data_IF_761891459565
#
_entry.id   IF_761891459565
#
_cell.length_a   1.000
_cell.length_b   1.000
_cell.length_c   1.000
_cell.angle_alpha   90.00
_cell.angle_beta   90.00
_cell.angle_gamma   90.00
#
_symmetry.space_group_name_H-M   'P 1'
#
loop_
_entity.id
_entity.type
_entity.pdbx_description
1 polymer ?
#
# COMPACT_ATOMS: atom_id res chain seq x y z
N UNK A 1 -11.34 11.00 3.55
CA UNK A 1 -10.45 10.41 3.25
C UNK A 1 -9.10 10.91 2.20
N UNK A 2 -10.40 10.07 0.60
CA UNK A 2 -8.75 9.57 -0.23
C UNK A 2 -8.91 10.74 -1.36
N UNK A 3 -9.73 11.87 -1.06
CA UNK A 3 -9.50 12.75 -1.75
C UNK A 3 -8.45 13.50 -1.36
N UNK A 4 -8.11 13.49 -0.01
CA UNK A 4 -7.40 13.90 1.48
C UNK A 4 -5.95 13.66 0.67
N UNK A 5 -6.13 12.25 1.29
CA UNK A 5 -5.00 11.13 1.53
C UNK A 5 -4.35 11.35 -0.39
N UNK A 6 -4.77 11.48 -1.21
CA UNK A 6 -4.92 11.95 -2.51
C UNK A 6 -4.63 13.33 -3.48
N UNK A 7 -5.00 14.10 -2.01
CA UNK A 7 -4.84 15.46 -2.61
C UNK A 7 -3.38 15.77 -1.71
N UNK A 8 -3.71 15.51 -0.45
CA UNK A 8 -1.77 15.25 0.39
C UNK A 8 -0.55 14.67 -0.32
N UNK A 9 -0.67 13.24 -0.76
CA UNK A 9 0.37 12.98 -1.83
C UNK A 9 0.27 13.12 -2.93
N UNK A 10 -0.48 14.23 -3.83
CA UNK A 10 -0.40 14.29 -5.15
C UNK A 10 -0.16 16.12 -5.03
N UNK A 11 -1.39 16.97 -4.29
CA UNK A 11 -1.63 18.18 -4.59
C UNK A 11 -0.93 18.47 -3.83
N UNK A 12 0.32 19.96 -3.54
CA UNK A 12 1.17 20.45 -2.60
C UNK A 12 0.57 21.49 -1.56
N UNK A 13 -0.62 22.13 -1.71
CA UNK A 13 -0.87 23.09 -1.64
C UNK A 13 -2.00 22.94 -0.36
N UNK A 14 -0.96 23.23 1.17
CA UNK A 14 -1.22 23.58 2.28
C UNK A 14 -2.25 24.82 2.28
N UNK A 15 -2.71 25.15 3.26
CA UNK A 15 -3.48 26.59 4.01
C UNK A 15 -2.22 26.92 4.87
N UNK A 16 -2.32 28.36 5.04
CA UNK A 16 -1.13 29.02 5.49
C UNK A 16 -0.96 28.24 7.02
N UNK A 17 -2.15 27.48 7.54
CA UNK A 17 -2.25 27.44 8.66
C UNK A 17 -1.53 26.29 9.19
N UNK A 18 -1.17 25.57 8.15
CA UNK A 18 0.09 24.27 8.60
C UNK A 18 1.12 24.29 7.93
N UNK A 19 1.88 26.12 8.01
CA UNK A 19 2.90 25.75 7.95
C UNK A 19 4.15 25.88 9.07
N UNK A 20 3.18 24.65 10.30
CA UNK A 20 4.26 24.13 11.68
C UNK A 20 5.02 23.44 11.40
N UNK A 21 6.27 23.05 11.91
CA UNK A 21 7.18 21.91 11.52
C UNK A 21 6.86 20.96 12.29
N UNK A 22 6.53 19.79 12.60
CA UNK A 22 6.78 18.51 13.01
C UNK A 22 7.98 18.23 13.32
N UNK A 23 8.91 17.76 14.29
CA UNK A 23 10.57 17.46 13.94
C UNK A 23 10.24 15.89 14.15
N UNK A 24 10.92 15.26 13.39
CA UNK A 24 11.25 13.81 13.50
C UNK A 24 12.61 13.69 13.92
N UNK A 25 12.88 13.07 15.24
CA UNK A 25 13.93 13.03 15.33
C UNK A 25 14.60 14.42 15.97
N UNK A 26 14.11 15.61 16.33
CA UNK A 26 14.68 16.58 17.16
C UNK A 26 15.57 17.63 16.27
N UNK A 27 15.70 17.27 14.72
CA UNK A 27 16.31 17.74 13.82
C UNK A 27 15.45 18.90 13.47
N UNK A 28 15.35 20.25 13.37
CA UNK A 28 14.59 21.65 12.78
C UNK A 28 14.92 21.58 11.48
N UNK A 29 14.33 20.69 10.25
CA UNK A 29 14.37 20.85 8.67
C UNK A 29 13.46 21.79 8.65
N UNK A 30 14.70 22.39 7.45
CA UNK A 30 14.60 23.19 6.49
C UNK A 30 13.09 24.07 5.93
N UNK A 31 12.98 24.63 5.38
CA UNK A 31 11.86 25.65 4.55
C UNK A 31 10.71 24.63 4.32
N UNK A 32 9.30 24.82 4.97
CA UNK A 32 8.23 24.36 4.54
C UNK A 32 7.93 23.24 3.38
N UNK A 33 7.83 21.87 4.22
CA UNK A 33 7.52 20.94 2.93
C UNK A 33 6.15 21.67 2.19
N UNK A 34 6.07 21.93 0.43
CA UNK A 34 5.16 22.13 -0.09
C UNK A 34 3.98 21.48 -0.37
N UNK A 35 4.31 20.15 -0.06
CA UNK A 35 3.71 19.00 -0.13
C UNK A 35 3.41 17.64 1.17
N UNK A 36 2.73 17.14 1.39
CA UNK A 36 2.53 16.23 2.84
C UNK A 36 3.17 14.95 2.47
N UNK A 37 3.81 15.25 0.96
CA UNK A 37 4.03 13.72 1.10
C UNK A 37 5.17 13.71 -0.25
N UNK A 38 6.56 14.33 -0.06
CA UNK A 38 7.44 14.98 -0.74
C UNK A 38 7.88 13.94 -1.73
N UNK A 39 8.53 12.92 -0.63
CA UNK A 39 9.11 11.61 -1.27
C UNK A 39 7.97 10.77 -2.30
N UNK A 40 6.55 10.28 -1.87
CA UNK A 40 5.83 9.38 -2.93
C UNK A 40 6.02 10.56 -4.13
N UNK A 41 5.86 11.72 -3.74
CA UNK A 41 5.29 12.49 -5.36
C UNK A 41 6.85 12.87 -6.41
N UNK A 42 7.99 12.62 -5.44
CA UNK A 42 8.67 12.43 -6.42
C UNK A 42 8.98 11.13 -7.56
N UNK A 43 9.01 10.32 -6.52
CA UNK A 43 8.56 8.85 -6.97
C UNK A 43 7.65 8.83 -8.17
N UNK A 44 6.24 9.39 -7.99
CA UNK A 44 5.55 9.63 -9.54
C UNK A 44 5.54 10.19 -10.42
N UNK A 45 6.71 10.99 -10.07
CA UNK A 45 7.10 12.25 -11.01
C UNK A 45 8.79 11.35 -12.06
N UNK A 46 9.08 10.83 -11.16
CA UNK A 46 10.34 10.12 -12.03
C UNK A 46 10.37 8.51 -12.02
N UNK A 47 11.18 8.08 -10.77
CA UNK A 47 11.41 6.46 -11.13
C UNK A 47 10.15 5.28 -11.61
N UNK A 48 9.13 5.79 -10.48
CA UNK A 48 7.66 5.14 -10.91
C UNK A 48 6.76 5.56 -11.11
N UNK A 49 5.86 4.92 -11.07
CA UNK A 49 4.32 5.22 -11.75
C UNK A 49 2.76 5.56 -10.65
N UNK A 50 2.13 6.20 -11.25
CA UNK A 50 1.03 6.62 -10.32
C UNK A 50 -0.17 6.63 -10.75
N UNK A 51 -1.37 6.68 -10.17
CA UNK A 51 -2.68 6.46 -9.76
C UNK A 51 -3.84 5.98 -9.10
N UNK A 52 -4.72 5.58 -9.45
CA UNK A 52 -6.19 5.57 -8.38
C UNK A 52 -6.32 3.68 -8.19
N UNK A 53 -6.11 3.33 -6.98
CA UNK A 53 -6.79 2.25 -6.96
C UNK A 53 -8.11 2.08 -6.12
N UNK A 54 -9.18 1.38 -7.23
CA UNK A 54 -10.89 1.73 -6.58
C UNK A 54 -11.28 0.21 -5.93
N UNK A 55 -11.07 0.75 -4.62
CA UNK A 55 -12.04 -0.29 -4.17
C UNK A 55 -13.49 -0.61 -3.91
N UNK A 56 -13.60 -1.59 -3.58
CA UNK A 56 -15.21 -1.87 -3.26
C UNK A 56 -16.11 -2.23 -2.10
N UNK A 57 -17.46 -1.23 -2.16
CA UNK A 57 -18.33 -1.56 -0.78
C UNK A 57 -18.36 -2.96 -0.33
N UNK A 58 -18.01 -3.38 0.40
CA UNK A 58 -18.12 -2.23 1.45
C UNK A 58 -16.67 -1.40 1.85
N UNK A 59 -16.44 -0.45 2.24
CA UNK A 59 -15.07 0.21 1.86
C UNK A 59 -14.65 -0.28 3.14
N UNK A 60 -13.92 -0.87 3.91
CA UNK A 60 -13.68 -1.73 4.87
C UNK A 60 -12.27 -2.11 4.86
N UNK A 61 -11.50 -2.54 6.29
CA UNK A 61 -9.98 -3.25 5.80
C UNK A 61 -10.09 -4.28 5.62
N UNK A 62 -11.07 -5.32 6.15
CA UNK A 62 -10.88 -6.81 5.83
C UNK A 62 -11.10 -6.66 4.21
N UNK A 63 -12.31 -6.37 3.42
CA UNK A 63 -12.22 -6.83 2.13
C UNK A 63 -11.50 -5.64 1.47
N UNK A 64 -11.21 -4.72 1.53
CA UNK A 64 -9.70 -3.68 1.42
C UNK A 64 -8.70 -4.81 0.77
N UNK A 65 -8.27 -5.20 2.15
CA UNK A 65 -6.87 -6.16 2.39
C UNK A 65 -6.68 -7.51 1.55
N UNK A 66 -8.19 -8.25 1.76
CA UNK A 66 -8.46 -9.40 1.18
C UNK A 66 -8.64 -9.12 -0.78
N UNK A 67 -9.01 -7.59 -1.37
CA UNK A 67 -8.77 -7.59 -2.38
C UNK A 67 -7.05 -7.24 -2.60
N UNK A 68 -6.51 -6.82 -1.81
CA UNK A 68 -5.31 -6.45 -2.17
C UNK A 68 -4.52 -7.43 -2.27
N UNK A 69 -4.40 -8.68 -1.14
CA UNK A 69 -3.82 -9.86 -1.04
C UNK A 69 -3.89 -11.12 -1.83
N UNK A 70 -4.92 -10.82 -1.83
CA UNK A 70 -5.97 -12.27 -2.63
C UNK A 70 -6.55 -12.10 -3.78
N UNK A 71 -6.47 -10.69 -3.74
CA UNK A 71 -7.37 -11.07 -5.61
C UNK A 71 -8.62 -10.94 -5.69
N UNK A 72 -9.94 -11.12 -4.60
CA UNK A 72 -11.01 -11.52 -4.30
C UNK A 72 -11.42 -10.57 -3.86
N UNK A 73 -12.96 -10.08 -3.83
CA UNK A 73 -13.73 -9.55 -3.27
C UNK A 73 -14.85 -10.19 -2.29
N UNK A 74 -15.03 -10.01 -1.09
CA UNK A 74 -15.61 -10.88 -0.42
C UNK A 74 -17.01 -10.57 -0.71
N UNK A 75 -17.96 -11.49 -0.06
CA UNK A 75 -19.64 -11.06 -0.23
C UNK A 75 -19.93 -10.34 0.62
N UNK A 76 -20.56 -9.43 0.67
CA UNK A 76 -21.21 -8.94 1.86
C UNK A 76 -22.06 -9.53 2.50
N UNK A 77 -22.82 -10.31 2.47
CA UNK A 77 -23.28 -11.21 3.21
C UNK A 77 -22.23 -11.66 4.35
N UNK A 78 -21.19 -11.98 4.38
CA UNK A 78 -20.11 -12.51 5.23
C UNK A 78 -19.80 -11.38 6.37
N UNK A 79 -19.99 -9.92 5.80
CA UNK A 79 -20.20 -8.49 6.36
C UNK A 79 -20.81 -8.74 7.93
N UNK A 80 -22.08 -9.20 7.62
CA UNK A 80 -23.24 -9.31 8.31
C UNK A 80 -23.05 -10.42 9.58
N UNK A 81 -22.49 -11.38 9.34
CA UNK A 81 -22.41 -12.82 10.18
C UNK A 81 -21.18 -12.64 11.57
N UNK A 82 -20.49 -11.26 11.14
CA UNK A 82 -19.41 -11.47 12.43
C UNK A 82 -18.32 -11.29 11.82
N UNK A 83 -17.29 -10.99 11.63
CA UNK A 83 -15.92 -10.83 11.49
C UNK A 83 -15.07 -11.61 11.90
N UNK A 84 -15.37 -12.05 13.06
CA UNK A 84 -14.29 -12.97 13.93
C UNK A 84 -14.93 -14.18 13.86
N UNK A 85 -16.17 -14.89 13.29
CA UNK A 85 -16.14 -16.22 13.53
C UNK A 85 -15.68 -17.22 11.96
N UNK A 86 -14.94 -16.08 10.84
CA UNK A 86 -15.31 -16.99 9.78
C UNK A 86 -13.62 -17.28 9.52
N UNK A 87 -12.30 -17.61 9.56
CA UNK A 87 -11.49 -18.09 8.95
C UNK A 87 -11.23 -18.44 7.29
N UNK A 88 -11.82 -17.88 6.41
CA UNK A 88 -11.55 -18.24 5.27
C UNK A 88 -10.20 -18.64 4.62
N UNK A 89 -10.45 -20.10 4.26
CA UNK A 89 -9.38 -20.62 3.97
C UNK A 89 -9.15 -19.94 2.67
N UNK A 90 -8.58 -19.09 2.36
CA UNK A 90 -8.39 -18.44 0.82
C UNK A 90 -6.87 -18.37 0.43
N UNK A 91 -6.36 -18.48 -0.57
CA UNK A 91 -5.75 -18.48 -1.04
C UNK A 91 -4.51 -16.70 -1.10
N UNK A 92 -3.55 -16.82 -1.49
CA UNK A 92 -2.86 -15.17 -0.99
C UNK A 92 -1.58 -15.03 -1.25
N UNK A 93 -1.39 -13.92 -1.79
CA UNK A 93 0.37 -13.72 -2.30
C UNK A 93 1.24 -13.66 -0.77
N UNK A 94 0.72 -14.24 0.24
CA UNK A 94 1.55 -14.54 1.70
C UNK A 94 1.92 -15.85 1.11
N UNK A 95 1.13 -16.97 1.15
CA UNK A 95 0.74 -18.47 0.43
C UNK A 95 1.41 -18.96 -0.31
N UNK A 96 1.63 -18.37 -1.73
CA UNK A 96 2.48 -18.30 -2.63
C UNK A 96 4.02 -17.49 -2.46
N UNK A 97 4.50 -16.43 -2.02
CA UNK A 97 5.95 -16.45 -1.43
C UNK A 97 6.10 -17.59 -1.23
N UNK A 98 7.82 -17.09 -1.24
CA UNK A 98 8.91 -18.15 -0.49
C UNK A 98 9.04 -17.92 0.51
N UNK A 99 8.87 -16.86 1.07
CA UNK A 99 8.70 -16.25 2.49
C UNK A 99 8.53 -14.73 2.47
N UNK A 100 7.31 -14.83 3.62
CA UNK A 100 6.99 -13.16 4.04
C UNK A 100 6.90 -12.35 5.50
N UNK A 101 7.20 -11.34 5.59
CA UNK A 101 7.42 -10.45 6.73
C UNK A 101 5.86 -9.75 6.95
N UNK A 102 5.21 -9.88 8.38
CA UNK A 102 4.32 -9.08 7.69
C UNK A 102 4.11 -8.48 8.97
N UNK A 103 3.84 -7.21 9.08
CA UNK A 103 3.81 -6.51 10.79
C UNK A 103 3.07 -5.43 10.62
N UNK A 104 1.86 -5.56 11.49
CA UNK A 104 1.12 -4.27 11.38
C UNK A 104 -0.31 -4.78 12.78
N UNK A 105 -1.32 -4.27 12.19
CA UNK A 105 -2.68 -4.65 13.09
C UNK A 105 -2.67 -6.06 13.29
N UNK A 106 -3.25 -6.31 14.28
CA UNK A 106 -3.99 -7.10 15.10
C UNK A 106 -5.16 -7.72 14.63
N UNK A 107 -6.14 -6.57 13.78
CA UNK A 107 -6.97 -7.55 12.89
C UNK A 107 -6.98 -8.02 11.37
N UNK A 108 -5.72 -7.65 10.99
CA UNK A 108 -5.27 -7.68 9.30
C UNK A 108 -4.47 -8.54 9.33
N UNK A 109 -3.07 -8.40 9.67
CA UNK A 109 -2.22 -8.85 10.03
C UNK A 109 -2.31 -10.88 9.51
N UNK A 110 -3.09 -11.21 11.00
CA UNK A 110 -3.36 -12.28 11.60
C UNK A 110 -4.52 -12.84 9.65
N UNK A 111 -5.08 -12.80 9.30
CA UNK A 111 -5.80 -12.85 8.28
C UNK A 111 -4.96 -13.69 7.39
N UNK A 112 -3.89 -13.16 6.85
CA UNK A 112 -3.01 -13.87 5.97
C UNK A 112 -1.91 -15.08 6.18
N UNK A 113 -1.32 -14.65 7.45
CA UNK A 113 -0.73 -15.48 8.13
C UNK A 113 -1.22 -16.99 9.22
N UNK A 114 -2.62 -16.78 9.34
CA UNK A 114 -2.95 -17.45 10.10
C UNK A 114 -3.17 -19.12 9.19
N UNK A 115 -3.07 -20.43 9.10
CA UNK A 115 -2.90 -21.22 8.06
C UNK A 115 -1.84 -21.48 7.17
N UNK A 116 -1.08 -20.32 7.25
CA UNK A 116 0.19 -20.62 6.47
C UNK A 116 1.37 -21.67 7.41
N UNK A 117 1.98 -21.89 7.13
CA UNK A 117 3.49 -23.25 7.26
C UNK A 117 4.14 -22.24 8.45
N UNK A 118 4.22 -22.29 9.25
CA UNK A 118 5.02 -21.12 11.00
C UNK A 118 6.27 -20.90 10.26
N UNK A 119 7.28 -21.58 9.31
CA UNK A 119 8.61 -21.27 9.15
C UNK A 119 8.14 -20.16 7.78
N UNK A 120 7.29 -20.40 7.66
CA UNK A 120 7.08 -18.76 5.87
C UNK A 120 6.79 -17.72 6.31
N UNK A 121 6.99 -17.42 7.57
CA UNK A 121 6.03 -16.06 7.64
C UNK A 121 6.59 -15.51 8.75
N UNK A 122 7.35 -14.73 8.84
CA UNK A 122 7.73 -14.10 10.07
C UNK A 122 6.94 -12.56 10.01
N UNK A 123 6.32 -12.60 11.52
CA UNK A 123 4.91 -11.92 11.41
C UNK A 123 5.03 -11.36 12.93
N UNK A 124 4.78 -10.27 13.37
CA UNK A 124 4.53 -9.70 14.73
C UNK A 124 3.01 -8.30 14.33
N UNK A 125 2.41 -8.36 15.11
CA UNK A 125 1.15 -7.42 15.62
C UNK A 125 1.33 -6.49 16.73
N UNK A 126 1.22 -5.23 16.95
CA UNK A 126 1.24 -4.53 17.91
C UNK A 126 0.09 -5.15 19.04
N UNK A 127 0.09 -4.49 20.18
CA UNK A 127 -0.68 -4.88 21.32
C UNK A 127 -2.39 -4.13 20.68
N UNK A 128 -3.45 -4.51 20.93
CA UNK A 128 -4.66 -3.92 20.54
C UNK A 128 -4.94 -2.71 21.65
N UNK A 129 -4.53 -2.49 22.87
CA UNK A 129 -4.44 -1.49 23.60
C UNK A 129 -3.43 -0.03 23.18
N UNK A 130 -2.94 -0.71 22.09
CA UNK A 130 -2.17 0.33 21.55
C UNK A 130 -2.64 1.10 20.27
N UNK A 131 -4.05 0.80 19.82
CA UNK A 131 -5.08 1.50 18.72
C UNK A 131 -6.02 2.25 19.61
N UNK A 132 -5.80 3.00 20.59
CA UNK A 132 -6.26 3.93 21.66
C UNK A 132 -6.52 5.28 20.65
N UNK A 133 -8.07 5.41 20.03
CA UNK A 133 -8.32 6.40 19.40
C UNK A 133 -8.12 7.89 20.44
N UNK A 134 -7.89 8.12 21.53
CA UNK A 134 -7.27 9.17 22.10
C UNK A 134 -6.30 9.55 22.11
N UNK A 135 -5.08 8.86 21.33
CA UNK A 135 -3.66 9.13 21.09
C UNK A 135 -3.26 9.25 20.30
N UNK A 136 -2.22 9.58 19.91
CA UNK A 136 -1.81 10.10 18.61
C UNK A 136 -1.01 8.41 17.94
N UNK A 137 -1.67 8.06 16.80
CA UNK A 137 -1.62 7.25 15.48
C UNK A 137 -0.63 7.37 14.91
N UNK A 138 0.32 7.92 14.83
CA UNK A 138 1.65 7.91 14.82
C UNK A 138 2.47 6.88 15.00
N UNK A 139 2.22 6.30 16.64
CA UNK A 139 3.20 5.73 17.03
C UNK A 139 2.62 4.06 16.37
N UNK A 140 1.14 3.46 15.78
CA UNK A 140 1.13 2.69 15.37
C UNK A 140 2.04 2.32 13.98
N UNK A 141 2.34 3.24 13.01
CA UNK A 141 3.12 3.50 11.76
C UNK A 141 4.77 3.30 12.10
N UNK A 142 4.58 4.24 13.00
CA UNK A 142 6.52 4.11 13.45
C UNK A 142 7.22 2.72 14.24
N UNK A 143 6.24 2.17 14.60
CA UNK A 143 6.09 0.22 15.46
C UNK A 143 6.65 -0.33 14.05
N UNK A 144 5.88 -0.35 12.98
CA UNK A 144 6.24 -0.88 11.98
C UNK A 144 7.48 -0.95 11.37
N UNK A 145 7.83 0.24 10.92
CA UNK A 145 9.42 1.07 10.73
C UNK A 145 10.17 0.39 11.28
N UNK A 146 10.08 0.59 13.10
CA UNK A 146 10.97 -0.41 14.07
C UNK A 146 11.23 -1.81 13.79
N UNK A 147 10.25 -2.71 13.47
CA UNK A 147 10.02 -4.16 13.40
C UNK A 147 11.18 -4.07 12.32
N UNK A 148 10.51 -3.08 10.69
CA UNK A 148 11.60 -3.49 9.80
C UNK A 148 13.29 -3.32 10.03
N UNK A 149 13.35 -2.31 10.53
CA UNK A 149 14.91 -1.84 11.20
C UNK A 149 15.16 -3.14 12.13
N UNK A 150 14.85 -3.97 12.59
CA UNK A 150 14.80 -5.16 13.90
C UNK A 150 14.98 -5.96 13.08
N UNK A 151 14.28 -6.32 11.48
CA UNK A 151 14.81 -7.75 10.90
C UNK A 151 16.07 -7.12 9.76
N UNK A 152 16.21 -5.85 9.42
CA UNK A 152 17.82 -6.07 8.87
C UNK A 152 18.69 -5.73 9.39
N UNK A 153 18.45 -5.48 10.30
CA UNK A 153 19.66 -5.50 11.71
C UNK A 153 19.79 -6.79 12.18
N UNK A 154 19.16 -8.02 12.26
CA UNK A 154 19.36 -9.03 12.50
C UNK A 154 19.76 -9.70 11.73
N UNK A 155 19.74 -9.47 10.52
CA UNK A 155 20.48 -10.25 9.18
C UNK A 155 21.70 -9.51 9.27
N UNK A 156 22.12 -8.54 9.98
CA UNK A 156 23.67 -8.09 10.20
C UNK A 156 24.64 -9.20 10.87
N UNK A 157 24.02 -10.00 12.19
CA UNK A 157 24.43 -10.43 12.96
C UNK A 157 24.17 -12.25 12.88
N UNK A 158 23.14 -12.51 11.82
CA UNK A 158 22.77 -13.89 12.26
C UNK A 158 22.71 -14.46 10.66
N UNK A 159 23.52 -15.23 10.10
CA UNK A 159 23.40 -15.86 8.85
C UNK A 159 22.33 -16.95 7.91
N UNK A 160 21.70 -17.18 9.50
CA UNK A 160 20.32 -17.80 8.71
C UNK A 160 19.41 -16.54 8.16
N UNK A 161 18.65 -15.53 9.46
CA UNK A 161 17.94 -14.17 9.11
C UNK A 161 18.69 -13.54 7.69
N UNK A 162 19.85 -13.62 7.47
CA UNK A 162 20.27 -12.95 6.16
C UNK A 162 20.09 -13.49 4.97
N UNK A 163 20.07 -15.02 5.02
CA UNK A 163 20.28 -15.84 4.10
C UNK A 163 18.45 -15.93 3.79
N UNK A 164 17.72 -16.17 4.83
CA UNK A 164 16.26 -15.79 4.27
C UNK A 164 15.83 -14.99 3.70
N UNK A 165 16.01 -13.36 4.32
CA UNK A 165 15.83 -12.25 3.47
C UNK A 165 16.51 -12.23 1.89
N UNK A 166 17.28 -13.01 1.88
CA UNK A 166 18.22 -13.01 0.23
C UNK A 166 17.15 -13.76 -0.85
N UNK A 167 16.28 -14.39 -0.31
CA UNK A 167 15.59 -15.75 -0.54
C UNK A 167 14.77 -14.85 -2.14
N UNK A 168 14.84 -15.39 -3.13
CA UNK A 168 13.99 -14.84 -3.88
C UNK A 168 12.39 -14.60 -3.52
N UNK A 169 11.63 -14.19 -4.41
CA UNK A 169 10.14 -14.13 -3.81
C UNK A 169 9.08 -13.74 -2.74
N UNK A 170 10.26 -13.08 -1.89
CA UNK A 170 9.92 -12.60 -0.74
C UNK A 170 8.97 -11.60 -0.29
N UNK A 171 8.19 -11.87 0.33
CA UNK A 171 7.20 -10.51 0.28
C UNK A 171 7.09 -9.69 1.40
N UNK A 172 6.87 -8.42 1.33
CA UNK A 172 7.00 -7.92 2.72
C UNK A 172 5.73 -6.73 2.67
N UNK A 173 5.03 -7.36 3.71
CA UNK A 173 3.43 -6.46 4.23
C UNK A 173 3.38 -5.43 5.62
N UNK A 174 3.40 -4.41 5.10
CA UNK A 174 3.59 -3.75 6.52
C UNK A 174 2.24 -2.80 6.22
N UNK A 175 1.27 -3.38 7.51
CA UNK A 175 0.12 -2.76 7.48
C UNK A 175 0.50 -1.22 8.59
N UNK A 176 0.20 0.35 8.10
CA UNK A 176 0.05 1.45 8.57
C UNK A 176 -1.22 1.93 8.93
N UNK A 177 -1.49 1.78 9.89
CA UNK A 177 -2.98 2.29 10.28
C UNK A 177 -3.24 3.27 11.23
N UNK A 178 -2.02 3.83 11.38
CA UNK A 178 -2.43 5.57 12.07
C UNK A 178 -2.85 6.44 11.30
N UNK A 179 -2.94 6.52 9.65
CA UNK A 179 -3.90 7.37 8.82
C UNK A 179 -5.55 7.12 9.33
N UNK A 180 -6.05 5.84 9.39
CA UNK A 180 -7.57 5.47 9.40
C UNK A 180 -7.36 5.93 10.72
N UNK A 181 -7.10 5.11 12.12
CA UNK A 181 -7.25 5.36 13.07
C UNK A 181 -7.14 7.62 13.76
N UNK A 182 -6.16 8.11 12.96
CA UNK A 182 -6.31 9.54 13.59
C UNK A 182 -7.37 10.41 12.26
N UNK A 183 -7.93 9.66 11.36
CA UNK A 183 -8.72 9.83 10.28
C UNK A 183 -10.29 10.00 11.38
N UNK A 184 -10.64 8.96 11.58
CA UNK A 184 -11.62 8.47 12.88
C UNK A 184 -11.75 9.93 13.72
N UNK A 185 -10.68 9.98 14.49
CA UNK A 185 -10.55 10.99 15.53
C UNK A 185 -10.21 12.56 14.91
N UNK A 186 -9.60 12.75 14.53
CA UNK A 186 -9.60 14.56 14.13
C UNK A 186 -10.26 14.56 13.19
N UNK A 187 -10.50 13.35 12.19
CA UNK A 187 -10.96 14.48 10.74
C UNK A 187 -9.79 14.57 9.46
N UNK A 188 -9.51 14.15 8.25
CA UNK A 188 -9.16 14.15 6.97
C UNK A 188 -8.26 15.56 7.02
N UNK A 189 -9.19 16.76 7.48
CA UNK A 189 -8.63 17.67 7.08
C UNK A 189 -7.61 18.65 8.55
N UNK A 190 -7.90 17.65 9.57
CA UNK A 190 -6.29 18.05 10.72
C UNK A 190 -5.79 18.44 10.35
N UNK A 191 -4.56 19.01 11.18
CA UNK A 191 -3.57 19.11 11.22
C UNK A 191 -2.52 17.82 11.79
N UNK A 192 -3.36 17.05 12.69
CA UNK A 192 -2.69 15.96 13.19
C UNK A 192 -3.19 15.32 11.88
N UNK A 193 -3.85 14.79 11.25
CA UNK A 193 -4.04 13.83 9.86
C UNK A 193 -2.96 14.34 8.64
N UNK A 194 -2.76 15.26 8.67
CA UNK A 194 -1.99 15.83 7.52
C UNK A 194 0.05 15.53 8.19
N UNK A 195 0.02 16.16 9.46
CA UNK A 195 0.99 15.50 10.21
C UNK A 195 1.53 14.15 10.42
N UNK A 196 0.46 12.88 10.29
CA UNK A 196 0.39 11.60 10.02
C UNK A 196 0.99 11.35 9.10
N UNK A 197 0.65 11.95 7.66
CA UNK A 197 0.54 11.79 6.14
C UNK A 197 2.08 12.11 5.81
N UNK A 198 2.35 13.38 6.55
CA UNK A 198 4.15 13.23 6.66
C UNK A 198 5.05 12.89 6.88
N UNK A 199 4.69 11.89 8.10
CA UNK A 199 5.27 10.93 9.28
C UNK A 199 5.22 9.33 8.11
N UNK A 200 4.08 8.99 7.57
CA UNK A 200 3.57 7.76 6.47
C UNK A 200 4.85 8.21 4.88
N UNK A 201 4.86 9.17 4.91
CA UNK A 201 5.98 9.45 3.41
C UNK A 201 7.50 9.45 3.79
N UNK A 202 7.65 9.81 4.88
CA UNK A 202 8.84 9.85 5.60
C UNK A 202 8.89 8.19 6.02
N UNK A 203 8.85 7.29 6.55
CA UNK A 203 8.53 5.85 6.59
C UNK A 203 8.93 5.09 5.26
N UNK A 204 7.87 5.20 4.07
CA UNK A 204 7.98 4.92 3.04
C UNK A 204 9.41 4.98 2.65
N UNK A 205 10.33 7.13 2.57
CA UNK A 205 11.30 6.60 1.98
C UNK A 205 12.55 6.09 2.88
N UNK A 206 12.25 6.38 4.41
CA UNK A 206 13.36 5.21 5.07
C UNK A 206 13.25 3.78 5.16
N UNK A 207 11.85 2.96 4.67
CA UNK A 207 12.17 1.56 4.05
C UNK A 207 12.35 1.77 2.67
N UNK A 208 12.11 2.14 1.92
CA UNK A 208 12.77 2.26 0.88
C UNK A 208 14.47 2.03 0.75
N UNK A 209 15.12 2.94 0.99
CA UNK A 209 16.72 3.18 1.65
C UNK A 209 17.06 2.03 2.43
N UNK A 210 16.14 1.42 3.33
CA UNK A 210 16.64 0.39 3.91
C UNK A 210 16.99 -0.72 3.45
N UNK A 211 15.98 -0.89 1.99
CA UNK A 211 16.17 -2.12 1.14
C UNK A 211 17.29 -2.07 -0.07
N UNK A 212 17.03 -0.51 -0.72
CA UNK A 212 18.13 -0.34 -1.61
C UNK A 212 19.93 -0.42 -0.98
N UNK A 213 20.05 0.02 0.74
CA UNK A 213 21.30 -0.07 1.08
C UNK A 213 21.29 -1.76 0.97
N UNK A 214 20.48 -2.66 1.37
CA UNK A 214 21.18 -3.96 2.39
C UNK A 214 21.05 -4.66 1.23
N UNK A 215 19.83 -4.59 -0.10
CA UNK A 215 20.29 -5.87 -1.53
C UNK A 215 21.30 -5.07 -2.20
N UNK A 216 21.11 -3.50 -2.60
CA UNK A 216 22.45 -3.09 -4.00
C UNK A 216 22.37 -3.22 -5.12
N UNK A 217 20.86 -4.64 -5.25
CA UNK A 217 20.89 -5.11 -6.70
C UNK A 217 19.87 -4.71 -7.66
N UNK A 218 19.12 -3.64 -6.90
CA UNK A 218 17.85 -2.71 -7.64
C UNK A 218 16.70 -4.07 -8.34
N UNK A 219 16.79 -5.18 -7.19
CA UNK A 219 15.16 -6.20 -7.67
C UNK A 219 14.36 -5.81 -6.80
N UNK A 220 14.20 -5.11 -5.98
CA UNK A 220 12.70 -5.08 -5.05
C UNK A 220 11.44 -4.14 -5.65
N UNK A 221 10.85 -4.23 -6.18
CA UNK A 221 9.67 -3.48 -6.30
C UNK A 221 9.08 -3.36 -5.05
N UNK A 222 8.22 -1.75 -5.27
CA UNK A 222 7.69 -1.17 -4.06
C UNK A 222 5.90 -0.71 -4.76
N UNK A 223 5.30 -1.14 -3.85
CA UNK A 223 3.90 -0.59 -3.81
C UNK A 223 3.10 -0.27 -2.59
N UNK A 224 3.04 1.39 -2.73
CA UNK A 224 2.44 1.86 -1.83
C UNK A 224 0.32 2.39 -2.45
N UNK A 225 -0.07 1.92 -1.67
CA UNK A 225 -1.95 2.06 -1.50
C UNK A 225 -2.40 2.15 -0.11
N UNK A 226 -3.80 1.95 -0.39
CA UNK A 226 -4.49 1.92 0.63
C UNK A 226 -5.85 0.79 0.22
N UNK A 227 -6.35 0.75 1.40
CA UNK A 227 -7.48 -1.06 1.67
C UNK A 227 -8.81 0.20 1.09
N UNK A 228 -9.08 1.24 1.90
CA UNK A 228 -10.12 2.26 1.18
C UNK A 228 -9.62 3.84 1.51
N UNK A 229 -10.48 4.62 1.42
CA UNK A 229 -10.56 5.86 1.92
C UNK A 229 -11.18 6.33 3.19
N UNK A 230 -11.60 7.71 3.48
CA UNK A 230 -11.89 7.72 4.35
C UNK A 230 -13.28 9.39 3.91
N UNK A 231 -14.07 9.72 4.50
CA UNK A 231 -15.16 10.44 4.13
C UNK A 231 -14.72 11.70 5.41
N UNK A 232 -15.03 13.39 4.59
CA UNK A 232 -14.54 14.13 5.51
C UNK A 232 -15.29 14.06 6.94
N UNK A 233 -15.83 13.10 6.87
CA UNK A 233 -16.88 12.81 8.30
C UNK A 233 -15.95 11.99 9.17
N UNK A 234 -14.67 11.38 8.50
CA UNK A 234 -13.91 10.60 9.17
C UNK A 234 -15.08 9.24 9.37
N UNK A 235 -15.15 8.89 8.25
CA UNK A 235 -16.02 7.77 8.33
C UNK A 235 -15.43 6.90 6.75
N UNK A 236 -15.85 5.60 6.89
CA UNK A 236 -15.71 5.02 5.50
C UNK A 236 -16.94 3.77 5.76
N UNK A 237 -17.16 2.57 4.43
CA UNK A 237 -18.00 2.03 4.54
C UNK A 237 -18.95 2.02 3.04
N UNK A 238 -19.10 2.85 2.71
CA UNK A 238 -19.99 3.54 2.12
C UNK A 238 -19.65 3.41 0.53
N UNK A 239 -20.11 3.20 -0.36
CA UNK A 239 -19.57 3.86 -1.74
C UNK A 239 -19.01 4.91 -2.48
N UNK A 240 -18.89 6.32 -1.54
CA UNK A 240 -18.28 7.63 -1.67
C UNK A 240 -17.00 7.36 -2.64
N UNK A 241 -17.16 7.97 -3.23
CA UNK A 241 -15.91 8.60 -3.95
C UNK A 241 -14.35 8.43 -3.52
N UNK A 242 -14.56 9.30 -1.73
CA UNK A 242 -14.18 9.57 -0.81
C UNK A 242 -13.43 8.48 0.01
N UNK A 243 -14.14 7.38 -0.24
CA UNK A 243 -13.76 6.02 0.31
C UNK A 243 -13.50 5.13 -0.52
N UNK A 244 -13.72 4.85 -1.40
CA UNK A 244 -13.28 4.30 -3.01
C UNK A 244 -12.37 4.15 -4.02
N UNK A 245 -11.71 5.74 -3.81
CA UNK A 245 -10.52 5.63 -4.63
C UNK A 245 -9.61 5.55 -3.53
N UNK A 246 -8.45 4.94 -3.60
CA UNK A 246 -7.36 4.60 -3.03
C UNK A 246 -6.12 5.49 -3.98
N UNK A 247 -4.77 5.81 -2.98
CA UNK A 247 -3.51 6.22 -4.40
C UNK A 247 -3.28 4.76 -4.37
N UNK A 248 -2.46 5.03 -5.63
CA UNK A 248 -1.80 4.26 -6.23
C UNK A 248 -0.09 5.20 -6.52
N UNK A 249 1.23 4.42 -6.31
CA UNK A 249 2.41 4.53 -6.28
C UNK A 249 3.33 3.34 -6.22
N UNK A 250 3.77 2.41 -7.37
CA UNK A 250 4.63 2.02 -7.50
C UNK A 250 6.28 2.39 -8.25
N UNK A 251 6.67 1.78 -8.15
CA UNK A 251 8.22 1.68 -8.52
C UNK A 251 9.35 0.77 -8.07
N UNK A 252 10.50 0.50 -9.10
CA UNK A 252 11.03 -0.57 -9.08
C UNK A 252 11.68 -1.70 -9.51
N UNK A 253 11.90 -2.54 -9.37
CA UNK A 253 11.99 -3.95 -10.43
C UNK A 253 10.58 -4.10 -10.77
N UNK A 254 10.75 -4.65 -12.15
CA UNK A 254 9.34 -4.38 -13.05
C UNK A 254 8.30 -3.52 -12.91
N UNK A 255 8.32 -2.26 -12.70
CA UNK A 255 7.49 -1.58 -12.62
C UNK A 255 8.21 -0.37 -13.48
N UNK A 256 7.48 0.17 -14.49
CA UNK A 256 7.64 1.18 -15.89
C UNK A 256 7.73 2.56 -15.13
N UNK A 257 8.66 3.11 -15.31
CA UNK A 257 8.47 4.46 -15.14
C UNK A 257 7.46 5.70 -15.54
N UNK A 258 7.47 6.95 -14.79
CA UNK A 258 6.95 7.71 -15.33
C UNK A 258 6.83 8.33 -16.87
N UNK A 259 5.69 8.04 -17.04
CA UNK A 259 5.61 8.21 -19.26
C UNK A 259 4.78 9.97 -18.95
N UNK A 260 5.50 10.30 -19.73
CA UNK A 260 5.07 11.47 -20.20
C UNK A 260 3.84 11.79 -21.30
N UNK A 261 3.27 12.56 -20.93
CA UNK A 261 2.43 12.91 -21.94
C UNK A 261 2.94 13.50 -22.84
N UNK A 262 2.25 13.72 -24.63
CA UNK A 262 2.56 14.75 -25.13
C UNK A 262 2.11 15.87 -25.29
N UNK A 263 1.04 15.82 -25.00
CA UNK A 263 0.15 17.14 -24.96
C UNK A 263 -0.93 17.03 -23.17
N UNK A 264 -1.02 17.96 -22.17
CA UNK A 264 -2.04 17.82 -21.06
C UNK A 264 -3.37 17.30 -21.74
N UNK A 265 -3.35 16.15 -21.57
CA UNK A 265 -4.75 15.24 -22.31
C UNK A 265 -5.14 14.92 -20.62
N UNK A 266 -6.18 15.13 -20.52
CA UNK A 266 -7.17 14.74 -19.22
C UNK A 266 -7.47 15.12 -18.18
N UNK A 267 -8.33 15.81 -17.67
CA UNK A 267 -8.75 15.31 -16.59
C UNK A 267 -9.88 14.85 -16.12
N UNK A 268 -8.77 13.53 -15.35
CA UNK A 268 -10.04 12.60 -14.90
C UNK A 268 -11.63 13.15 -13.84
N UNK A 269 -11.03 13.79 -13.15
CA UNK A 269 -11.89 14.48 -12.34
C UNK A 269 -11.52 15.73 -11.90
N UNK A 270 -12.31 16.92 -11.42
CA UNK A 270 -12.06 17.98 -10.68
C UNK A 270 -11.06 18.23 -9.60
N UNK A 271 -11.08 17.19 -9.12
CA UNK A 271 -9.87 16.96 -8.24
C UNK A 271 -7.89 16.60 -9.34
N UNK A 272 -8.07 16.28 -10.43
CA UNK A 272 -6.89 16.05 -10.81
C UNK A 272 -5.99 17.38 -11.15
N UNK A 273 -6.94 18.43 -11.13
CA UNK A 273 -6.53 19.81 -11.96
C UNK A 273 -5.65 20.55 -11.05
N UNK A 274 -5.62 20.21 -9.12
CA UNK A 274 -4.78 20.77 -8.21
C UNK A 274 -3.74 19.27 -8.03
N UNK A 275 -3.83 18.48 -8.92
CA UNK A 275 -2.50 18.01 -8.29
C UNK A 275 -1.02 18.06 -9.11
N UNK A 276 -1.26 18.85 -10.02
CA UNK A 276 -0.72 19.19 -11.11
C UNK A 276 0.76 18.11 -11.51
N UNK A 277 0.38 17.22 -11.96
CA UNK A 277 0.73 15.61 -12.81
C UNK A 277 0.15 15.43 -14.21
N UNK A 278 -0.73 16.33 -14.46
CA UNK A 278 -1.67 16.64 -15.60
C UNK A 278 -1.13 16.21 -17.19
N UNK A 279 0.72 16.06 -17.01
CA UNK A 279 1.74 15.69 -17.72
C UNK A 279 2.35 14.55 -18.18
N UNK A 280 2.10 13.89 -17.23
CA UNK A 280 2.25 12.37 -16.72
C UNK A 280 1.22 11.21 -16.80
N UNK A 281 0.92 10.36 -17.69
CA UNK A 281 0.10 9.24 -17.58
C UNK A 281 -0.48 8.65 -16.09
N UNK A 282 -1.71 8.61 -16.19
CA UNK A 282 -2.25 8.00 -15.03
C UNK A 282 -2.28 6.94 -15.34
N UNK A 283 -2.54 6.06 -14.08
CA UNK A 283 -3.08 4.15 -14.42
C UNK A 283 -3.95 3.84 -13.20
N UNK A 284 -5.15 3.84 -13.71
CA UNK A 284 -6.41 3.85 -12.32
C UNK A 284 -6.78 1.68 -12.89
N UNK A 285 -6.68 1.45 -11.20
CA UNK A 285 -7.17 -0.21 -11.54
C UNK A 285 -8.19 -0.22 -10.75
N UNK A 286 -8.75 -1.64 -10.70
CA UNK A 286 -9.30 -1.95 -9.83
C UNK A 286 -8.58 -2.70 -8.53
N UNK A 287 -8.73 -2.47 -7.19
CA UNK A 287 -8.20 -2.91 -6.01
C UNK A 287 -7.63 -4.17 -6.24
N UNK A 288 -8.77 -5.44 -6.86
CA UNK A 288 -7.83 -6.51 -6.71
C UNK A 288 -6.81 -7.24 -8.17
N UNK A 289 -7.00 -6.52 -9.06
CA UNK A 289 -5.64 -6.00 -10.10
C UNK A 289 -4.73 -5.93 -9.13
N UNK A 290 -4.27 -5.87 -8.41
CA UNK A 290 -2.79 -5.69 -7.86
C UNK A 290 -2.43 -6.55 -7.08
N UNK A 291 -3.37 -7.57 -7.14
CA UNK A 291 -2.74 -9.32 -6.87
C UNK A 291 -2.18 -10.35 -7.76
N UNK A 292 -2.68 -9.91 -8.95
CA UNK A 292 -1.71 -10.30 -10.15
C UNK A 292 -0.67 -9.70 -10.37
N UNK A 293 -1.04 -8.37 -10.34
CA UNK A 293 0.37 -7.20 -10.75
C UNK A 293 1.52 -7.56 -10.20
N UNK A 294 1.73 -7.90 -8.33
CA UNK A 294 2.20 -8.03 -7.31
C UNK A 294 2.98 -9.84 -7.96
N UNK A 295 2.07 -10.58 -8.05
CA UNK A 295 2.33 -12.22 -8.47
C UNK A 295 3.21 -11.88 -9.45
N UNK A 296 3.09 -11.19 -10.70
CA UNK A 296 3.74 -10.82 -12.11
C UNK A 296 5.24 -10.48 -11.55
N UNK A 297 5.25 -9.43 -10.94
CA UNK A 297 6.45 -8.94 -10.37
C UNK A 297 7.48 -9.70 -9.61
N UNK A 298 6.99 -10.32 -8.51
CA UNK A 298 7.41 -11.08 -7.72
C UNK A 298 7.64 -12.98 -8.34
N UNK A 299 7.32 -13.02 -9.64
CA UNK A 299 7.05 -14.52 -10.81
C UNK A 299 6.25 -15.35 -10.01
N UNK A 300 5.19 -15.05 -8.70
CA UNK A 300 4.54 -16.35 -8.42
C UNK A 300 3.54 -16.36 -8.98
N UNK A 301 2.67 -17.83 -8.72
CA UNK A 301 1.21 -18.11 -9.10
C UNK A 301 0.18 -16.82 -8.83
N UNK A 302 -0.69 -16.77 -9.66
CA UNK A 302 -1.48 -15.91 -9.09
C UNK A 302 -2.57 -17.04 -8.29
N UNK A 303 -2.73 -15.94 -6.75
CA UNK A 303 -4.14 -17.00 -6.07
C UNK A 303 -4.90 -17.81 -6.42
N UNK A 304 -5.58 -18.66 -6.07
CA UNK A 304 -6.17 -19.35 -6.75
C UNK A 304 -7.92 -18.77 -6.25
N UNK A 305 -7.96 -17.94 -5.50
CA UNK A 305 -9.80 -17.23 -5.99
C UNK A 305 -9.32 -15.78 -6.17
N UNK A 306 -8.55 -15.55 -7.16
CA UNK A 306 -7.97 -14.50 -7.42
C UNK A 306 -9.10 -13.76 -8.88
N UNK A 307 -9.70 -12.44 -8.80
CA UNK A 307 -10.75 -12.64 -9.78
C UNK A 307 -10.13 -11.00 -10.22
N UNK A 308 -8.78 -10.73 -10.38
CA UNK A 308 -8.02 -9.50 -10.87
C UNK A 308 -7.23 -9.64 -11.68
N UNK A 309 -7.66 -8.34 -12.61
CA UNK A 309 -7.10 -8.54 -13.95
C UNK A 309 -5.82 -7.90 -13.84
N UNK A 310 -4.79 -8.54 -14.86
CA UNK A 310 -3.21 -8.13 -15.02
C UNK A 310 -3.55 -6.34 -15.44
N UNK A 311 -3.21 -5.59 -15.15
CA UNK A 311 -2.86 -4.11 -15.13
C UNK A 311 -1.42 -4.20 -16.34
N UNK A 312 -0.84 -4.43 -17.45
CA UNK A 312 -0.11 -4.89 -17.97
C UNK A 312 0.63 -3.71 -18.26
N UNK A 313 0.12 -2.56 -18.48
CA UNK A 313 1.21 -1.29 -18.71
C UNK A 313 1.78 -1.01 -17.14
N UNK A 314 1.38 -1.70 -15.81
CA UNK A 314 2.30 -1.70 -14.76
C UNK A 314 3.35 -2.68 -14.98
N UNK A 315 3.20 -3.53 -15.55
CA UNK A 315 4.37 -4.63 -16.09
C UNK A 315 5.52 -4.29 -16.62
N UNK A 316 6.68 -4.01 -16.41
CA UNK A 316 7.77 -3.31 -17.18
C UNK A 316 8.70 -5.06 -17.47
N UNK A 317 8.42 -5.83 -18.18
CA UNK A 317 8.94 -7.06 -18.37
C UNK A 317 8.74 -7.59 -20.47
N UNK A 318 9.45 -8.93 -20.36
CA UNK A 318 9.69 -8.95 -21.72
C UNK A 318 8.41 -9.25 -22.60
N UNK A 319 7.82 -8.57 -23.78
CA UNK A 319 6.95 -9.31 -24.38
C UNK A 319 6.07 -10.32 -24.22
N UNK A 320 7.35 -11.90 -24.12
CA UNK A 320 7.34 -13.09 -23.70
C UNK A 320 6.58 -13.09 -22.34
N UNK A 321 7.28 -12.58 -21.56
CA UNK A 321 6.61 -12.91 -20.05
C UNK A 321 5.20 -12.56 -19.93
N UNK A 322 5.54 -10.81 -20.34
CA UNK A 322 3.64 -10.08 -20.23
C UNK A 322 2.18 -11.14 -20.36
N UNK A 323 3.25 -11.80 -21.89
CA UNK A 323 1.82 -12.89 -22.48
C UNK A 323 1.56 -13.63 -22.00
N UNK A 324 2.67 -14.42 -21.22
CA UNK A 324 2.59 -15.63 -20.51
C UNK A 324 1.85 -14.88 -19.32
N UNK A 325 2.12 -14.23 -18.19
CA UNK A 325 1.61 -13.68 -17.46
C UNK A 325 -0.03 -13.26 -17.76
N UNK A 326 0.17 -12.82 -18.49
CA UNK A 326 -1.64 -12.44 -18.92
C UNK A 326 -2.29 -13.64 -19.04
N UNK A 327 -1.99 -14.79 -19.76
CA UNK A 327 -2.69 -15.71 -19.97
C UNK A 327 -3.12 -16.54 -18.53
N UNK A 328 -1.39 -16.45 -17.69
CA UNK A 328 -2.25 -17.49 -16.46
C UNK A 328 -3.47 -16.61 -15.51
N UNK A 329 -3.23 -15.18 -15.70
CA UNK A 329 -4.05 -14.27 -15.05
C UNK A 329 -5.74 -14.90 -15.94
N UNK A 330 -5.43 -14.66 -16.90
CA UNK A 330 -6.98 -15.01 -17.90
C UNK A 330 -7.87 -16.46 -17.23
N UNK A 331 -6.77 -17.13 -17.06
CA UNK A 331 -6.61 -18.68 -17.06
C UNK A 331 -7.67 -19.07 -15.10
N UNK A 332 -7.27 -18.12 -14.43
CA UNK A 332 -7.16 -17.99 -12.96
C UNK A 332 -8.42 -17.61 -12.90
N UNK A 333 -8.95 -16.39 -13.51
CA UNK A 333 -10.52 -15.81 -13.63
C UNK A 333 -11.58 -17.04 -14.64
N UNK A 334 -11.12 -17.45 -15.14
CA UNK A 334 -11.69 -18.73 -16.10
C UNK A 334 -12.35 -19.48 -14.61
N UNK A 335 -11.35 -19.72 -13.76
CA UNK A 335 -11.53 -21.11 -12.64
C UNK A 335 -12.58 -20.48 -11.73
N UNK A 336 -12.48 -19.46 -11.74
CA UNK A 336 -13.45 -18.77 -10.53
C UNK A 336 -14.97 -18.27 -11.27
N UNK A 337 -15.64 -18.40 -12.50
CA UNK A 337 -16.38 -17.95 -13.30
C UNK A 337 -16.92 -19.71 -13.70
#
# INVERSE_FOLDING_TARGET
GDVYKRQLVYNGTFPDAFKRTKTVDGQASGPLYAYAAPYLRSIARGPGVFGVSHTRVPTESRPGHVALIAGMYEDMSAVTKGWKINPLAFDSLVNQSSHSYAYGSPDIVPMFVLGTSPDKVDWQVYNEEAEDFTKDAVELDTWVLQRMRDVFARAQHDPKADARLRQPKTLFFMHLLGLDTTGHTYRPMSPEYVGNTIVVDEIVRQVSHLFEDFYGDNRTAFLVTADHGMSRKGNHGDGDPDNTRTPLVAWGAGVPKARHLPQRRFVYTEYDKHWGLDFLARSDVEQADLTPLMASWLGLPVPANSEGRLPLELLNASPAYRARAALATAKQVLEVY
#
